data_IF_274978599104
#
_entry.id   IF_274978599104
#
_cell.length_a   1.000
_cell.length_b   1.000
_cell.length_c   1.000
_cell.angle_alpha   90.00
_cell.angle_beta   90.00
_cell.angle_gamma   90.00
#
_symmetry.space_group_name_H-M   'P 1'
#
loop_
_entity.id
_entity.type
_entity.pdbx_description
1 polymer ?
#
# COMPACT_ATOMS: atom_id res chain seq x y z
N UNK A 1 -16.19 -28.86 -49.93
CA UNK A 1 -14.43 -28.41 -49.85
C UNK A 1 -14.69 -27.17 -48.79
N UNK A 2 -14.53 -27.15 -47.94
CA UNK A 2 -13.64 -26.35 -47.07
C UNK A 2 -13.04 -25.19 -47.36
N UNK A 3 -12.90 -24.14 -46.85
CA UNK A 3 -12.70 -24.09 -45.23
C UNK A 3 -12.89 -22.35 -44.92
N UNK A 4 -12.46 -21.87 -43.72
CA UNK A 4 -11.75 -21.10 -43.19
C UNK A 4 -11.92 -19.61 -43.16
N UNK A 5 -12.09 -19.17 -41.76
CA UNK A 5 -11.86 -17.29 -41.32
C UNK A 5 -10.42 -17.06 -41.28
N UNK A 6 -9.79 -16.10 -42.25
CA UNK A 6 -8.30 -15.23 -41.11
C UNK A 6 -8.35 -13.68 -41.57
N UNK A 7 -8.60 -12.92 -40.09
CA UNK A 7 -7.75 -11.45 -40.10
C UNK A 7 -6.74 -11.18 -40.63
N UNK A 8 -6.76 -10.16 -40.71
CA UNK A 8 -5.42 -8.95 -40.60
C UNK A 8 -5.90 -7.98 -41.46
N UNK A 9 -5.22 -6.49 -41.12
CA UNK A 9 -4.51 -6.09 -40.64
C UNK A 9 -5.12 -4.63 -39.70
N UNK A 10 -5.34 -4.46 -38.77
CA UNK A 10 -5.11 -3.26 -38.43
C UNK A 10 -4.24 -3.16 -36.77
N UNK A 11 -2.73 -3.01 -37.01
CA UNK A 11 -2.07 -2.42 -35.80
C UNK A 11 -2.47 -2.40 -34.67
N UNK A 12 -3.13 -3.08 -33.66
CA UNK A 12 -3.21 -3.11 -32.32
C UNK A 12 -1.55 -1.92 -31.95
N UNK A 13 -2.03 -0.62 -31.09
CA UNK A 13 -1.16 -0.19 -30.98
C UNK A 13 -0.49 -0.33 -29.51
N UNK A 14 0.78 -0.64 -29.28
CA UNK A 14 1.97 -1.47 -28.37
C UNK A 14 1.36 -0.57 -27.63
N UNK A 15 0.47 -1.18 -26.19
CA UNK A 15 0.57 -0.05 -24.94
C UNK A 15 1.44 0.17 -24.26
N UNK A 16 2.04 1.37 -24.49
CA UNK A 16 2.99 1.76 -23.74
C UNK A 16 2.76 2.34 -22.39
N UNK A 17 3.53 1.71 -21.54
CA UNK A 17 2.75 2.08 -19.72
C UNK A 17 2.79 3.25 -19.38
N UNK A 18 1.20 3.63 -19.38
CA UNK A 18 0.98 5.20 -18.68
C UNK A 18 1.04 5.33 -17.25
N UNK A 19 1.92 5.66 -16.94
CA UNK A 19 1.79 5.71 -15.41
C UNK A 19 0.28 6.45 -14.52
N UNK A 20 -0.32 5.32 -14.21
CA UNK A 20 -1.22 6.12 -13.81
C UNK A 20 -1.23 7.20 -12.54
N UNK A 21 -1.69 8.13 -12.79
CA UNK A 21 -1.88 9.27 -11.46
C UNK A 21 -3.41 9.09 -10.83
N UNK A 22 -3.16 9.55 -9.78
CA UNK A 22 -4.21 9.47 -8.64
C UNK A 22 -5.49 10.66 -8.86
N UNK A 23 -6.30 10.32 -9.10
CA UNK A 23 -7.45 11.13 -9.40
C UNK A 23 -8.14 11.53 -7.90
N UNK A 24 -7.25 12.29 -7.32
CA UNK A 24 -8.18 13.25 -5.89
C UNK A 24 -9.26 13.48 -5.61
N UNK A 25 -9.97 14.03 -6.65
CA UNK A 25 -10.74 14.20 -6.37
C UNK A 25 -12.44 12.54 -6.04
N UNK A 26 -11.80 11.76 -6.87
CA UNK A 26 -12.83 10.73 -7.00
C UNK A 26 -12.33 10.06 -5.88
N UNK A 27 -11.09 9.80 -5.82
CA UNK A 27 -10.19 8.80 -4.68
C UNK A 27 -10.43 8.84 -3.47
N UNK A 28 -10.57 9.91 -3.16
CA UNK A 28 -10.50 10.62 -1.42
C UNK A 28 -11.75 10.19 -0.98
N UNK A 29 -11.58 9.48 0.52
CA UNK A 29 -12.53 9.24 1.60
C UNK A 29 -12.82 7.89 1.53
N UNK A 30 -11.85 6.93 0.08
CA UNK A 30 -12.66 5.50 0.26
C UNK A 30 -11.48 5.04 0.47
N UNK A 31 -11.88 3.41 1.11
CA UNK A 31 -10.96 2.76 1.88
C UNK A 31 -9.96 2.24 0.39
N UNK A 32 -8.97 2.53 1.03
CA UNK A 32 -7.85 2.39 0.42
C UNK A 32 -6.64 1.21 0.66
N UNK A 33 -5.92 0.54 0.33
CA UNK A 33 -4.44 -0.46 0.50
C UNK A 33 -3.62 0.42 -0.10
N UNK A 34 -2.28 0.81 0.62
CA UNK A 34 -1.34 1.03 0.44
C UNK A 34 -0.13 0.34 0.57
N UNK A 35 0.86 0.31 -0.59
CA UNK A 35 1.82 -0.71 -0.23
C UNK A 35 3.09 0.09 -1.08
N UNK A 36 3.96 -0.66 -0.78
CA UNK A 36 5.34 -0.53 -1.08
C UNK A 36 5.71 -1.12 -2.50
N UNK A 37 5.52 -0.66 -3.89
CA UNK A 37 5.65 -1.58 -4.71
C UNK A 37 7.79 -1.71 -5.01
N UNK A 38 8.54 -2.74 -5.22
CA UNK A 38 9.56 -2.72 -4.51
C UNK A 38 10.40 -3.02 -6.13
N UNK A 39 10.11 -2.62 -7.32
CA UNK A 39 10.15 -2.56 -8.54
C UNK A 39 10.64 -0.94 -9.13
N UNK A 40 9.16 0.40 -8.36
CA UNK A 40 9.12 1.36 -8.67
C UNK A 40 9.68 1.98 -8.14
N UNK A 41 10.49 1.52 -6.88
CA UNK A 41 10.42 2.28 -5.68
C UNK A 41 8.91 3.24 -4.66
N UNK A 42 8.00 3.34 -5.43
CA UNK A 42 6.88 4.31 -4.93
C UNK A 42 6.32 3.38 -4.31
N UNK A 43 5.25 4.31 -3.58
CA UNK A 43 4.10 3.50 -2.96
C UNK A 43 2.81 3.34 -4.41
N UNK A 44 1.96 2.27 -4.04
CA UNK A 44 1.21 1.89 -4.81
C UNK A 44 -0.06 2.30 -4.05
N UNK A 45 -1.00 3.14 -4.56
CA UNK A 45 -2.26 2.86 -4.18
C UNK A 45 -3.61 1.90 -4.49
N UNK A 46 -4.73 1.24 -4.00
CA UNK A 46 -5.36 0.34 -4.63
C UNK A 46 -6.53 0.54 -4.11
N UNK A 47 -7.57 0.18 -4.87
CA UNK A 47 -9.04 0.91 -4.08
C UNK A 47 -10.11 -0.26 -4.73
N UNK A 48 -10.90 -0.49 -4.43
CA UNK A 48 -11.59 -1.43 -3.82
C UNK A 48 -12.81 -1.10 -5.52
N UNK A 49 -12.65 -1.94 -6.66
CA UNK A 49 -14.15 -1.74 -7.31
C UNK A 49 -14.63 -2.68 -7.81
N UNK A 50 -16.01 -3.18 -7.84
CA UNK A 50 -16.41 -4.63 -7.73
C UNK A 50 -15.63 -4.89 -6.36
N UNK A 51 -15.02 -6.44 -7.01
CA UNK A 51 -14.87 -7.56 -6.04
C UNK A 51 -13.11 -7.71 -6.57
N UNK A 52 -12.39 -6.82 -7.00
CA UNK A 52 -11.09 -6.49 -7.11
C UNK A 52 -10.55 -5.48 -6.65
N UNK A 53 -8.74 -5.40 -6.00
CA UNK A 53 -8.07 -4.23 -5.98
C UNK A 53 -7.47 -4.07 -7.26
N UNK A 54 -7.71 -2.49 -7.83
CA UNK A 54 -7.19 -2.32 -8.94
C UNK A 54 -6.38 -1.04 -8.11
N UNK A 55 -5.09 -1.02 -8.60
CA UNK A 55 -4.25 -0.06 -8.58
C UNK A 55 -5.24 1.15 -9.09
N UNK A 56 -5.03 2.54 -8.58
CA UNK A 56 -5.48 3.56 -8.94
C UNK A 56 -4.37 4.79 -9.15
N UNK A 57 -2.75 4.41 -8.59
CA UNK A 57 -1.43 5.26 -8.98
C UNK A 57 -0.89 5.26 -7.87
N UNK A 58 0.27 5.43 -8.70
CA UNK A 58 1.72 5.82 -7.87
C UNK A 58 2.31 7.11 -6.81
N UNK A 59 2.52 6.92 -5.54
CA UNK A 59 2.79 8.23 -5.10
C UNK A 59 4.33 7.94 -4.51
N UNK A 60 4.43 9.50 -3.91
CA UNK A 60 5.59 9.85 -3.16
C UNK A 60 4.96 10.49 -1.53
N UNK A 61 3.98 10.72 -1.66
CA UNK A 61 3.40 11.90 -0.72
C UNK A 61 1.43 11.48 -0.76
N UNK A 62 1.37 11.03 0.43
CA UNK A 62 -0.51 10.24 1.12
C UNK A 62 -0.28 10.49 2.24
N UNK A 63 -1.83 10.28 2.47
CA UNK A 63 -1.82 10.30 4.34
C UNK A 63 -3.13 9.04 3.91
N UNK A 64 -3.22 8.21 5.01
CA UNK A 64 -3.97 6.73 5.52
C UNK A 64 -4.46 7.64 6.65
N UNK A 65 -5.98 7.47 7.08
CA UNK A 65 -6.52 7.74 8.03
C UNK A 65 -7.09 6.17 8.83
N UNK A 66 -6.92 6.48 9.71
CA UNK A 66 -7.23 5.17 10.72
C UNK A 66 -6.98 3.74 9.84
N UNK A 67 -5.09 3.64 9.56
CA UNK A 67 -4.24 2.36 8.64
C UNK A 67 -4.62 1.62 9.74
N UNK A 68 -5.13 0.20 9.58
CA UNK A 68 -4.38 -1.02 9.52
C UNK A 68 -3.41 -1.72 9.13
N UNK A 69 -2.47 -2.81 9.65
CA UNK A 69 -1.61 -3.28 9.06
C UNK A 69 -1.51 -4.82 8.83
N UNK A 70 -1.74 -4.83 7.22
CA UNK A 70 -1.53 -6.28 7.13
C UNK A 70 -0.39 -7.05 6.41
N UNK A 71 -0.06 -7.99 6.95
CA UNK A 71 0.92 -9.23 6.53
C UNK A 71 0.26 -10.81 6.07
N UNK A 72 -0.07 -10.63 4.71
CA UNK A 72 -0.11 -11.86 4.70
C UNK A 72 0.75 -13.09 4.73
N UNK A 73 0.85 -14.39 5.99
CA UNK A 73 1.40 -14.88 5.92
C UNK A 73 1.93 -15.92 4.98
N UNK A 74 1.34 -16.67 4.56
CA UNK A 74 1.16 -17.74 3.14
C UNK A 74 2.30 -16.83 1.79
N UNK A 75 1.56 -15.54 1.62
CA UNK A 75 1.85 -14.52 0.47
C UNK A 75 3.86 -14.49 1.11
N UNK A 76 3.80 -14.06 2.41
CA UNK A 76 5.35 -13.31 2.92
C UNK A 76 6.20 -14.97 2.98
N UNK A 77 5.75 -15.98 3.13
CA UNK A 77 6.47 -17.43 2.93
C UNK A 77 6.49 -17.70 1.36
N UNK A 78 5.94 -17.57 0.62
CA UNK A 78 6.08 -17.47 -1.07
C UNK A 78 7.09 -16.37 -1.59
N UNK A 79 7.19 -15.18 -0.81
CA UNK A 79 8.44 -14.02 -0.65
C UNK A 79 9.85 -14.87 -0.76
N UNK A 80 9.54 -15.80 1.04
CA UNK A 80 11.06 -16.25 1.22
C UNK A 80 11.26 -17.12 0.43
N UNK A 81 10.56 -18.17 0.16
CA UNK A 81 10.94 -19.69 -0.77
C UNK A 81 10.94 -19.61 -1.98
N UNK A 82 10.45 -18.26 -2.74
CA UNK A 82 10.74 -18.06 -4.40
C UNK A 82 12.02 -17.04 -4.77
N UNK A 83 11.97 -16.09 -3.47
CA UNK A 83 12.60 -14.49 -3.90
C UNK A 83 11.62 -13.23 -5.11
N UNK A 84 10.50 -13.96 -4.82
CA UNK A 84 10.12 -12.95 -5.69
C UNK A 84 9.06 -12.10 -5.14
N UNK A 85 8.85 -11.17 -5.17
CA UNK A 85 8.09 -9.97 -4.92
C UNK A 85 6.75 -9.70 -4.40
N UNK A 86 6.26 -10.78 -4.58
CA UNK A 86 4.78 -10.38 -4.47
C UNK A 86 4.26 -9.67 -3.37
N UNK A 87 2.88 -8.91 -3.84
CA UNK A 87 2.60 -8.37 -2.62
C UNK A 87 1.96 -9.20 -1.64
N UNK A 88 2.57 -9.09 -0.60
CA UNK A 88 2.06 -9.55 0.73
C UNK A 88 2.27 -8.57 2.30
N UNK A 89 2.01 -7.50 1.92
CA UNK A 89 2.22 -6.84 3.37
C UNK A 89 1.67 -5.36 2.90
N UNK A 90 0.71 -4.94 3.21
CA UNK A 90 -0.08 -3.57 3.15
C UNK A 90 -0.46 -2.68 3.99
N UNK A 91 -1.03 -1.23 4.05
CA UNK A 91 -1.65 -0.97 5.11
C UNK A 91 -3.18 -0.64 4.73
N UNK A 92 -3.94 -0.54 4.92
CA UNK A 92 -5.51 0.04 4.39
C UNK A 92 -6.34 0.50 5.39
N UNK A 93 -6.67 1.95 4.84
CA UNK A 93 -7.67 2.64 5.94
C UNK A 93 -8.18 3.87 4.95
N UNK A 94 -8.79 5.16 4.96
CA UNK A 94 -9.00 6.26 4.60
C UNK A 94 -8.41 6.85 3.87
N UNK A 95 -8.11 7.34 2.90
CA UNK A 95 -7.35 8.12 1.58
C UNK A 95 -7.81 9.60 1.65
N UNK A 96 -6.82 9.66 2.30
CA UNK A 96 -7.14 11.76 2.64
C UNK A 96 -5.78 12.22 1.45
N UNK A 97 -6.59 13.67 0.87
CA UNK A 97 -5.78 14.40 0.32
C UNK A 97 -4.50 14.54 1.28
N UNK A 98 -3.41 14.96 0.87
CA UNK A 98 -2.05 15.14 1.08
C UNK A 98 -1.87 16.21 2.43
N UNK A 99 -2.49 17.25 1.94
CA UNK A 99 -2.68 18.31 3.19
C UNK A 99 -3.56 18.94 3.64
N UNK A 100 -4.43 17.72 4.01
CA UNK A 100 -6.01 17.80 4.71
C UNK A 100 -5.69 17.57 6.06
N UNK A 101 -4.39 17.14 6.31
CA UNK A 101 -3.85 16.96 8.00
C UNK A 101 -2.68 18.01 8.44
N UNK A 102 -2.86 18.80 9.38
CA UNK A 102 -1.63 19.15 10.04
C UNK A 102 -1.23 18.54 11.41
N UNK A 103 -0.41 17.47 10.94
CA UNK A 103 0.60 16.79 11.91
C UNK A 103 1.71 17.37 12.43
N UNK A 104 2.16 17.54 13.74
CA UNK A 104 3.46 17.84 14.23
C UNK A 104 4.57 16.93 13.88
N UNK A 105 5.74 17.29 13.57
CA UNK A 105 7.10 16.10 13.14
C UNK A 105 7.18 15.04 14.73
N UNK A 106 7.14 15.98 15.81
CA UNK A 106 7.16 15.37 17.43
C UNK A 106 6.26 14.38 17.44
N UNK A 107 5.23 14.25 16.53
CA UNK A 107 3.56 12.75 16.94
C UNK A 107 3.96 11.78 15.71
N UNK A 108 5.32 11.75 15.43
CA UNK A 108 5.29 10.87 14.29
C UNK A 108 6.45 10.12 14.64
N UNK A 109 6.59 8.83 14.50
CA UNK A 109 7.28 7.68 14.36
C UNK A 109 7.74 6.97 13.05
N UNK A 110 8.31 6.85 12.33
CA UNK A 110 9.06 6.20 11.54
C UNK A 110 8.66 4.48 11.75
N UNK A 111 8.22 3.83 10.84
CA UNK A 111 7.97 2.54 10.74
C UNK A 111 8.45 1.68 9.84
N UNK A 112 8.69 0.47 10.15
CA UNK A 112 8.99 -0.60 8.76
C UNK A 112 8.40 -1.68 8.64
N UNK A 113 8.62 -2.64 7.77
CA UNK A 113 8.43 -3.98 6.98
C UNK A 113 9.41 -4.30 6.61
N UNK A 114 10.11 -5.98 7.30
CA UNK A 114 11.29 -6.59 6.04
C UNK A 114 10.80 -7.84 6.29
N UNK A 115 10.18 -8.54 5.01
CA UNK A 115 9.46 -10.21 5.39
C UNK A 115 10.43 -11.26 5.91
N UNK A 116 11.56 -10.56 5.67
CA UNK A 116 13.26 -11.96 6.13
C UNK A 116 13.42 -11.52 7.52
N UNK A 117 13.13 -10.44 8.40
CA UNK A 117 13.25 -10.15 9.94
C UNK A 117 12.21 -10.73 10.53
N UNK A 118 10.73 -9.98 9.82
CA UNK A 118 9.64 -9.94 11.12
C UNK A 118 8.64 -10.40 10.28
N UNK A 119 7.48 -11.39 10.99
CA UNK A 119 6.06 -11.11 10.01
C UNK A 119 4.38 -10.17 10.01
N UNK A 120 5.39 -9.22 11.29
CA UNK A 120 4.56 -7.84 10.91
C UNK A 120 4.79 -6.76 11.06
N UNK A 121 4.66 -5.14 11.04
CA UNK A 121 5.17 -4.24 10.50
C UNK A 121 5.72 -3.56 12.27
N UNK A 122 6.86 -2.87 12.30
CA UNK A 122 7.22 -2.75 13.50
C UNK A 122 7.67 -0.88 13.30
N UNK A 123 7.53 -0.48 14.81
CA UNK A 123 8.58 1.01 14.64
C UNK A 123 9.80 0.60 14.75
N UNK A 124 10.46 1.79 13.61
CA UNK A 124 11.63 1.31 13.53
C UNK A 124 12.64 1.64 14.86
N UNK A 125 12.33 2.26 15.72
CA UNK A 125 13.11 2.74 16.83
C UNK A 125 13.40 1.89 17.44
N UNK A 126 12.12 0.78 18.17
CA UNK A 126 11.83 0.01 19.06
C UNK A 126 11.84 -1.32 18.84
N UNK A 127 11.29 -1.50 17.29
CA UNK A 127 11.16 -2.87 16.86
C UNK A 127 9.51 -3.39 17.38
N UNK A 128 8.75 -2.78 17.90
CA UNK A 128 7.37 -3.10 18.42
C UNK A 128 6.58 -3.47 17.59
N UNK A 129 5.71 -4.17 17.66
CA UNK A 129 5.04 -4.45 16.64
C UNK A 129 3.86 -2.93 16.86
N UNK A 130 3.03 -3.00 15.27
CA UNK A 130 2.56 -2.06 14.92
C UNK A 130 0.93 -2.97 14.29
N UNK A 131 -0.24 -2.57 14.51
CA UNK A 131 -1.23 -3.65 13.59
C UNK A 131 -1.81 -2.13 13.59
N UNK A 132 -2.38 -1.32 13.91
CA UNK A 132 -3.05 -0.09 13.47
C UNK A 132 -2.47 1.48 13.86
N UNK A 133 -2.72 2.95 13.55
CA UNK A 133 -2.79 4.01 14.06
C UNK A 133 -3.83 5.11 13.50
N UNK A 134 -3.77 5.88 14.12
CA UNK A 134 -4.59 6.77 13.76
C UNK A 134 -4.59 7.71 12.37
N UNK A 135 -3.09 7.74 11.83
CA UNK A 135 -2.83 8.26 10.57
C UNK A 135 -1.30 7.52 10.22
N UNK A 136 -1.14 7.28 9.15
CA UNK A 136 0.64 6.77 8.22
C UNK A 136 0.23 8.19 7.23
N UNK A 137 1.38 8.44 7.21
CA UNK A 137 1.92 9.57 6.51
C UNK A 137 2.98 8.93 5.21
N UNK A 138 2.64 8.76 4.16
CA UNK A 138 3.99 9.10 3.35
C UNK A 138 4.25 10.49 3.10
N UNK A 139 5.67 10.40 3.42
CA UNK A 139 6.56 12.08 2.80
C UNK A 139 7.91 11.35 2.07
N UNK A 140 7.95 11.88 0.96
CA UNK A 140 9.38 11.29 0.43
C UNK A 140 10.10 10.33 0.50
N UNK A 141 8.85 9.17 0.18
CA UNK A 141 8.83 7.97 -0.17
C UNK A 141 8.90 7.11 1.71
N UNK A 142 9.36 8.18 2.57
CA UNK A 142 8.89 7.53 3.70
C UNK A 142 7.90 6.92 4.73
N UNK A 143 7.69 6.38 5.36
CA UNK A 143 6.43 5.66 6.32
C UNK A 143 6.20 6.57 7.57
N UNK A 144 5.61 7.24 7.85
CA UNK A 144 5.35 7.34 9.80
C UNK A 144 3.95 6.99 9.76
N UNK A 145 3.96 6.96 11.09
CA UNK A 145 2.77 6.97 11.81
C UNK A 145 2.49 7.87 13.25
N UNK A 146 1.03 8.50 13.23
CA UNK A 146 1.29 9.01 15.00
C UNK A 146 1.73 7.92 15.81
N UNK A 147 2.17 8.71 16.96
CA UNK A 147 2.52 7.50 18.11
C UNK A 147 1.22 7.81 19.02
N UNK A 148 0.82 6.77 18.96
CA UNK A 148 -0.31 6.25 20.19
C UNK A 148 -0.43 6.81 21.19
N UNK A 149 -1.44 7.42 21.85
CA UNK A 149 -1.39 8.19 23.01
C UNK A 149 -1.87 7.11 24.20
N UNK A 150 -2.90 6.46 23.49
CA UNK A 150 -3.15 4.93 23.89
C UNK A 150 -3.38 3.82 23.14
N UNK A 151 -2.42 2.54 22.77
CA UNK A 151 -2.57 1.37 22.33
C UNK A 151 -3.19 0.62 23.63
N UNK A 152 -4.74 -0.01 23.43
CA UNK A 152 -5.18 -0.95 24.32
C UNK A 152 -4.33 -1.82 24.18
N UNK A 153 -3.61 -2.10 25.38
CA UNK A 153 -2.85 -3.60 25.78
C UNK A 153 -4.16 -4.20 25.60
N UNK A 154 -3.37 -5.22 24.22
CA UNK A 154 -3.75 -6.59 23.74
C UNK A 154 -3.53 -7.31 25.01
N UNK A 155 -4.18 -7.36 26.10
CA UNK A 155 -3.79 -8.47 26.78
C UNK A 155 -4.63 -10.05 26.74
N UNK A 156 -3.64 -10.41 26.08
CA UNK A 156 -4.11 -12.06 26.06
C UNK A 156 -4.89 -12.68 27.31
N UNK A 157 -5.97 -12.66 27.30
CA UNK A 157 -6.98 -13.85 27.64
C UNK A 157 -6.65 -15.23 27.44
#
# INVERSE_FOLDING_TARGET
MLTCWQFYLSSKPKIMSRTKQVDWAICRNLPTRIYRNLLTHKMSLQQQINKSWLVIGHVTDAVIKLPEFYVSEPGRQRVIASDRKNVHAYSIGILLAPSSVSISHSELREIYYCPYSQPYFTWKDSNEPLSSADFLIVTNNRVYCTVDRQQPQLSLF
#
